data_IF_534491700611
#
_entry.id   IF_534491700611
#
_cell.length_a   1.000
_cell.length_b   1.000
_cell.length_c   1.000
_cell.angle_alpha   90.00
_cell.angle_beta   90.00
_cell.angle_gamma   90.00
#
_symmetry.space_group_name_H-M   'P 1'
#
loop_
_entity.id
_entity.type
_entity.pdbx_description
1 polymer ?
#
# COMPACT_ATOMS: atom_id res chain seq x y z
N UNK A 1 -19.97 -0.17 -5.38
CA UNK A 1 -19.34 0.98 -5.40
C UNK A 1 -17.92 0.65 -6.15
N UNK A 2 -17.65 1.26 -7.63
CA UNK A 2 -16.48 0.70 -8.16
C UNK A 2 -15.26 1.91 -8.00
N UNK A 3 -14.51 1.67 -7.25
CA UNK A 3 -13.14 2.58 -6.95
C UNK A 3 -11.53 2.00 -7.36
N UNK A 4 -11.32 2.95 -8.33
CA UNK A 4 -10.03 2.45 -8.66
C UNK A 4 -9.37 1.39 -9.70
N UNK A 5 -10.62 0.53 -9.87
CA UNK A 5 -10.31 -0.45 -10.32
C UNK A 5 -10.69 -1.69 -10.01
N UNK A 6 -10.30 -1.72 -8.43
CA UNK A 6 -10.65 -2.95 -7.25
C UNK A 6 -11.37 -4.12 -7.12
N UNK A 7 -12.21 -4.02 -8.23
CA UNK A 7 -13.22 -4.64 -8.66
C UNK A 7 -12.56 -6.06 -9.41
N UNK A 8 -11.80 -5.57 -10.29
CA UNK A 8 -10.58 -6.38 -11.07
C UNK A 8 -10.29 -7.33 -10.33
N UNK A 9 -9.63 -7.10 -9.08
CA UNK A 9 -9.05 -7.86 -8.46
C UNK A 9 -9.77 -8.69 -7.92
N UNK A 10 -10.90 -8.37 -7.61
CA UNK A 10 -11.63 -9.06 -6.68
C UNK A 10 -12.63 -10.00 -7.54
N UNK A 11 -13.00 -9.75 -8.65
CA UNK A 11 -13.33 -10.72 -9.53
C UNK A 11 -12.00 -11.91 -10.36
N UNK A 12 -11.02 -11.61 -10.34
CA UNK A 12 -9.84 -12.13 -10.66
C UNK A 12 -9.27 -13.15 -8.80
N UNK A 13 -9.62 -12.81 -8.33
CA UNK A 13 -9.40 -13.73 -7.18
C UNK A 13 -10.40 -14.51 -6.88
N UNK A 14 -11.95 -14.30 -6.84
CA UNK A 14 -13.51 -14.90 -6.83
C UNK A 14 -12.70 -15.95 -7.60
N UNK A 15 -12.38 -16.20 -9.23
CA UNK A 15 -12.23 -17.14 -10.18
C UNK A 15 -11.46 -18.22 -9.73
N UNK A 16 -10.43 -18.03 -9.04
CA UNK A 16 -9.27 -18.91 -9.17
C UNK A 16 -9.37 -19.79 -7.42
N UNK A 17 -10.47 -18.85 -6.32
CA UNK A 17 -10.40 -19.00 -4.87
C UNK A 17 -11.74 -19.35 -4.79
N UNK A 18 -12.32 -19.43 -5.71
CA UNK A 18 -13.91 -19.92 -5.88
C UNK A 18 -14.73 -19.84 -4.20
N UNK A 19 -14.34 -18.14 -3.85
CA UNK A 19 -15.30 -17.60 -2.36
C UNK A 19 -14.31 -15.94 -3.15
N UNK A 20 -15.44 -14.97 -2.26
CA UNK A 20 -15.02 -13.64 -2.40
C UNK A 20 -13.79 -13.14 -1.09
N UNK A 21 -12.92 -12.36 -1.54
CA UNK A 21 -11.58 -12.05 -0.66
C UNK A 21 -12.28 -11.82 0.59
N UNK A 22 -10.88 -11.61 1.55
CA UNK A 22 -10.90 -11.23 2.77
C UNK A 22 -10.16 -10.64 3.24
N UNK A 23 -9.74 -9.41 4.14
CA UNK A 23 -8.73 -8.22 4.06
C UNK A 23 -7.90 -9.30 4.22
N UNK A 24 -7.33 -10.49 4.78
CA UNK A 24 -6.02 -10.79 4.68
C UNK A 24 -5.67 -11.26 3.62
N UNK A 25 -6.37 -12.01 2.37
CA UNK A 25 -6.02 -12.40 1.42
C UNK A 25 -5.72 -11.12 0.45
N UNK A 26 -6.22 -9.94 0.61
CA UNK A 26 -5.78 -8.51 0.30
C UNK A 26 -4.31 -8.25 0.73
N UNK A 27 -4.20 -8.14 1.93
CA UNK A 27 -3.00 -8.06 2.49
C UNK A 27 -1.84 -8.95 2.72
N UNK A 28 -1.77 -10.18 2.11
CA UNK A 28 -1.40 -11.23 1.37
C UNK A 28 -0.82 -11.17 -0.05
N UNK A 29 -2.12 -10.28 -1.08
CA UNK A 29 -1.56 -10.14 -2.45
C UNK A 29 -0.62 -9.20 -2.39
N UNK A 30 -1.28 -7.89 -1.80
CA UNK A 30 -0.10 -6.64 -1.34
C UNK A 30 1.71 -6.97 -1.10
N UNK A 31 1.36 -8.09 -0.30
CA UNK A 31 3.03 -8.33 0.45
C UNK A 31 3.73 -9.21 -0.81
N UNK A 32 2.94 -9.85 -1.36
CA UNK A 32 3.53 -10.78 -2.80
C UNK A 32 3.65 -9.89 -3.77
N UNK A 33 3.05 -8.62 -3.93
CA UNK A 33 3.36 -7.63 -5.28
C UNK A 33 4.70 -6.48 -5.05
N UNK A 34 4.65 -6.35 -3.64
CA UNK A 34 5.59 -5.92 -3.23
C UNK A 34 6.88 -6.67 -3.94
N UNK A 35 6.86 -7.86 -3.20
CA UNK A 35 8.00 -8.68 -2.98
C UNK A 35 8.46 -9.04 -5.06
N UNK A 36 7.22 -8.96 -5.58
CA UNK A 36 7.06 -9.14 -7.44
C UNK A 36 7.61 -8.01 -8.06
N UNK A 37 7.20 -6.74 -8.03
CA UNK A 37 7.84 -5.60 -8.41
C UNK A 37 9.12 -5.20 -8.31
N UNK A 38 9.53 -5.36 -6.69
CA UNK A 38 11.08 -5.48 -6.49
C UNK A 38 11.94 -6.38 -7.41
N UNK A 39 11.79 -7.66 -6.94
CA UNK A 39 12.65 -8.58 -7.70
C UNK A 39 12.23 -8.57 -9.43
N UNK A 40 11.30 -7.69 -9.74
CA UNK A 40 11.24 -7.96 -11.57
C UNK A 40 12.57 -6.28 -11.64
N UNK A 41 12.56 -5.56 -10.55
CA UNK A 41 13.32 -4.49 -10.95
C UNK A 41 14.82 -4.68 -10.72
N UNK A 42 15.00 -5.23 -9.58
CA UNK A 42 16.63 -5.90 -9.67
C UNK A 42 16.72 -6.79 -9.91
N UNK A 43 16.31 -7.62 -11.20
CA UNK A 43 16.04 -8.29 -11.85
C UNK A 43 16.68 -10.33 -11.10
N UNK A 44 15.93 -10.06 -10.26
CA UNK A 44 16.33 -11.53 -8.93
C UNK A 44 16.26 -11.48 -7.88
N UNK A 45 16.06 -12.47 -7.16
CA UNK A 45 15.95 -13.22 -5.97
C UNK A 45 17.06 -12.48 -5.09
N UNK A 46 18.26 -11.82 -5.05
CA UNK A 46 19.07 -11.70 -3.59
C UNK A 46 18.05 -10.46 -2.58
N UNK A 47 18.32 -10.80 -1.74
CA UNK A 47 17.42 -10.23 -0.30
C UNK A 47 18.22 -8.61 0.22
N UNK A 48 18.72 -8.44 -0.22
CA UNK A 48 19.64 -6.93 0.34
C UNK A 48 19.23 -6.08 -1.18
N UNK A 49 19.16 -6.46 -2.38
CA UNK A 49 18.69 -5.77 -3.46
C UNK A 49 17.68 -5.52 -3.73
N UNK A 50 16.64 -6.61 -3.16
CA UNK A 50 15.18 -6.07 -2.93
C UNK A 50 14.64 -5.22 -1.80
N UNK A 51 15.26 -5.78 -0.46
CA UNK A 51 15.13 -4.74 0.71
C UNK A 51 15.33 -3.56 0.50
N UNK A 52 16.70 -2.83 -0.08
CA UNK A 52 16.96 -1.89 -0.48
C UNK A 52 16.14 -0.78 -1.12
N UNK A 53 15.53 -1.78 -2.75
CA UNK A 53 15.13 -1.44 -3.77
C UNK A 53 13.09 -1.25 -3.14
N UNK A 54 12.87 -2.00 -2.34
CA UNK A 54 11.63 -1.44 -1.62
C UNK A 54 11.72 -0.45 -1.15
N UNK A 55 12.58 0.05 -0.38
CA UNK A 55 12.51 1.08 0.67
C UNK A 55 12.76 2.36 -0.08
N UNK A 56 13.31 2.22 -0.91
CA UNK A 56 13.86 3.36 -1.66
C UNK A 56 13.28 4.24 -2.44
N UNK A 57 12.81 5.90 -2.67
CA UNK A 57 12.47 6.66 -3.57
C UNK A 57 11.65 6.06 -4.54
N UNK A 58 11.97 5.46 -5.25
CA UNK A 58 11.63 4.64 -6.94
C UNK A 58 11.07 3.72 -6.39
N UNK A 59 10.61 3.20 -5.53
CA UNK A 59 9.79 2.00 -4.90
C UNK A 59 8.14 2.37 -5.53
N UNK A 60 7.41 1.97 -5.47
CA UNK A 60 5.83 2.51 -5.62
C UNK A 60 4.87 1.14 -6.13
N UNK A 61 3.74 0.91 -5.28
CA UNK A 61 2.66 0.09 -5.78
C UNK A 61 1.75 0.43 -5.90
N UNK A 62 1.27 0.09 -7.07
CA UNK A 62 -0.34 0.23 -7.47
C UNK A 62 -1.04 -0.88 -6.80
N UNK A 63 -2.31 -0.12 -5.81
CA UNK A 63 -2.70 -1.64 -4.72
C UNK A 63 -4.27 -0.91 -5.28
N UNK A 64 -5.06 -0.16 -5.97
CA UNK A 64 -6.40 0.14 -6.55
C UNK A 64 -6.89 0.77 -4.98
N UNK A 65 -6.04 1.80 -4.83
CA UNK A 65 -6.39 2.90 -3.21
C UNK A 65 -6.51 4.22 -3.61
N UNK A 66 -6.66 4.36 -5.07
CA UNK A 66 -6.81 6.10 -5.78
C UNK A 66 -4.85 6.43 -6.07
N UNK A 67 -4.48 6.37 -5.29
CA UNK A 67 -3.01 7.01 -5.52
C UNK A 67 -1.46 5.63 -5.53
N UNK A 68 -0.66 5.99 -5.54
CA UNK A 68 0.63 5.21 -5.52
C UNK A 68 0.60 4.56 -3.69
N UNK A 69 1.39 3.39 -3.52
CA UNK A 69 1.57 3.04 -2.30
C UNK A 69 3.17 2.96 -1.87
N UNK A 70 3.94 3.61 -0.99
CA UNK A 70 5.51 3.65 -0.75
C UNK A 70 5.70 3.40 0.83
N UNK A 71 6.88 2.77 1.24
CA UNK A 71 7.42 2.41 2.33
C UNK A 71 7.99 3.70 2.68
N UNK A 72 7.97 4.16 4.36
CA UNK A 72 8.65 5.14 5.10
C UNK A 72 10.35 4.85 5.45
N UNK A 73 10.78 5.62 4.89
CA UNK A 73 12.56 5.40 4.82
C UNK A 73 12.92 5.39 6.37
N UNK A 74 12.22 5.68 7.70
CA UNK A 74 12.50 6.00 8.82
C UNK A 74 12.18 4.73 10.40
N UNK A 75 10.75 4.36 9.31
CA UNK A 75 10.43 3.19 10.68
C UNK A 75 9.67 1.86 9.12
N UNK A 76 10.00 2.14 7.99
CA UNK A 76 9.53 0.96 7.36
C UNK A 76 7.55 0.61 6.80
N UNK A 77 7.07 1.85 7.58
CA UNK A 77 5.69 1.71 7.54
C UNK A 77 5.01 2.03 5.94
N UNK A 78 4.22 1.03 5.66
CA UNK A 78 3.57 1.62 3.91
C UNK A 78 2.85 2.49 4.33
N UNK A 79 2.96 3.50 3.45
CA UNK A 79 2.14 4.74 3.26
C UNK A 79 1.28 4.29 2.42
N UNK A 80 -0.12 4.31 3.06
CA UNK A 80 -1.46 3.60 2.49
C UNK A 80 -2.66 4.65 2.73
N UNK A 81 -3.43 5.15 1.73
CA UNK A 81 -4.74 5.43 2.14
C UNK A 81 -5.55 4.58 2.89
N UNK A 82 -6.46 5.22 4.13
CA UNK A 82 -7.64 4.24 5.06
C UNK A 82 -8.80 4.57 4.03
N UNK A 83 -9.67 3.58 3.67
CA UNK A 83 -11.28 3.79 2.94
C UNK A 83 -11.55 3.68 4.97
N UNK A 84 -12.75 4.80 4.63
CA UNK A 84 -13.77 4.86 5.60
C UNK A 84 -15.08 4.49 5.17
N UNK A 85 -15.79 3.41 5.48
CA UNK A 85 -16.77 2.88 4.98
C UNK A 85 -18.04 2.67 5.61
N UNK A 86 -19.59 3.12 5.08
CA UNK A 86 -20.30 2.63 5.78
C UNK A 86 -20.96 1.46 5.22
N UNK A 87 -21.41 0.11 5.73
CA UNK A 87 -21.47 -1.19 4.94
C UNK A 87 -20.70 -1.12 3.43
N UNK A 88 -21.73 -1.10 2.47
CA UNK A 88 -20.97 -1.56 1.14
C UNK A 88 -20.45 0.04 0.07
N UNK A 89 -20.54 1.44 0.99
CA UNK A 89 -20.60 2.75 0.35
C UNK A 89 -19.27 2.89 1.01
N UNK A 90 -17.91 3.78 0.31
CA UNK A 90 -16.83 4.45 0.43
C UNK A 90 -17.43 5.77 0.81
N UNK A 91 -17.85 6.24 2.43
CA UNK A 91 -17.99 7.37 2.63
C UNK A 91 -17.10 9.07 2.65
N UNK A 92 -15.65 8.03 2.85
CA UNK A 92 -14.62 8.98 2.63
C UNK A 92 -12.98 8.26 2.31
N UNK A 93 -11.71 8.78 2.00
CA UNK A 93 -10.81 8.04 2.11
C UNK A 93 -9.71 8.98 3.16
N UNK A 94 -9.76 8.36 3.65
CA UNK A 94 -8.46 9.18 4.59
C UNK A 94 -6.62 9.31 4.30
N UNK A 95 -5.65 10.20 4.44
CA UNK A 95 -6.34 11.64 5.12
C UNK A 95 -7.54 11.66 3.76
N UNK A 96 -8.12 13.50 4.39
CA UNK A 96 -9.04 14.24 3.32
C UNK A 96 -7.82 15.21 3.29
N UNK A 97 -7.80 15.87 1.90
CA UNK A 97 -6.90 16.60 1.17
C UNK A 97 -6.90 17.77 2.02
N UNK A 98 -7.35 18.31 3.15
CA UNK A 98 -7.30 19.39 3.83
C UNK A 98 -6.15 19.14 5.20
N UNK A 99 -5.55 17.99 5.18
CA UNK A 99 -4.95 17.23 5.92
C UNK A 99 -3.42 17.08 5.17
N UNK A 100 -2.85 18.18 5.64
CA UNK A 100 -1.45 18.50 4.73
C UNK A 100 -0.13 18.08 5.60
N UNK A 101 0.72 17.61 5.14
CA UNK A 101 1.73 17.22 5.61
C UNK A 101 3.03 17.58 4.16
N UNK A 102 4.34 17.92 5.28
CA UNK A 102 5.52 18.89 4.17
C UNK A 102 5.94 17.97 3.41
N UNK A 103 5.71 16.70 3.35
CA UNK A 103 6.51 15.55 2.53
C UNK A 103 5.67 14.66 1.62
N UNK A 104 4.39 14.30 2.11
CA UNK A 104 3.31 13.09 1.62
C UNK A 104 2.22 13.24 2.80
N UNK A 105 1.10 13.28 2.64
CA UNK A 105 -0.39 14.42 2.70
C UNK A 105 -0.42 12.71 3.57
N UNK A 106 -0.04 11.54 3.04
CA UNK A 106 0.12 9.76 3.72
C UNK A 106 0.71 10.00 5.34
N UNK A 107 1.77 10.73 5.31
CA UNK A 107 2.61 11.04 6.61
C UNK A 107 1.69 11.48 7.68
N UNK A 108 0.36 12.51 7.17
CA UNK A 108 -0.35 12.78 8.94
C UNK A 108 -1.34 11.55 9.01
N UNK A 109 -1.14 10.30 8.47
CA UNK A 109 -1.30 8.94 9.35
C UNK A 109 -0.45 8.14 10.32
N UNK A 110 -0.60 8.22 11.29
CA UNK A 110 0.36 7.77 12.33
C UNK A 110 1.47 8.33 13.07
N UNK A 111 2.55 7.66 13.20
CA UNK A 111 3.75 8.83 14.55
C UNK A 111 4.74 9.27 13.22
N UNK A 112 5.09 10.68 12.83
CA UNK A 112 6.01 11.35 12.08
C UNK A 112 7.18 11.00 12.56
N UNK A 113 8.42 11.25 11.52
CA UNK A 113 9.39 11.02 11.47
C UNK A 113 9.85 12.07 12.79
N UNK A 114 9.56 13.43 12.90
CA UNK A 114 9.92 14.12 13.94
C UNK A 114 9.85 14.05 15.08
N UNK A 115 8.84 12.74 15.34
CA UNK A 115 8.34 12.30 16.79
C UNK A 115 8.51 10.31 16.85
N UNK A 116 9.37 10.20 16.26
CA UNK A 116 9.59 8.95 16.14
C UNK A 116 10.78 8.19 16.73
N UNK A 117 10.67 7.70 17.68
CA UNK A 117 12.12 7.41 18.25
C UNK A 117 12.64 5.80 17.27
N UNK A 118 12.40 5.00 16.39
CA UNK A 118 12.66 4.14 15.45
C UNK A 118 13.77 4.85 14.41
N UNK A 119 14.74 3.70 14.52
CA UNK A 119 16.01 4.39 13.91
C UNK A 119 15.83 2.82 12.80
N UNK A 120 15.55 3.11 11.95
CA UNK A 120 16.03 1.55 11.00
C UNK A 120 17.34 1.26 10.40
#
# INVERSE_FOLDING_TARGET
>A
HEAWGATQWQTRFEREARRTARPEDYQVWMGLRVLGEAATRTQGGDYAAIREFVLSPEFSLAAFKGQKLTFRDWDGQLRQPVLLSADTVVASVSPQAEFLHQVSQLDTLGIDRAESACKR
#
